data_IF_660980403298
#
_entry.id   IF_660980403298
#
_cell.length_a   1.000
_cell.length_b   1.000
_cell.length_c   1.000
_cell.angle_alpha   90.00
_cell.angle_beta   90.00
_cell.angle_gamma   90.00
#
_symmetry.space_group_name_H-M   'P 1'
#
loop_
_entity.id
_entity.type
_entity.pdbx_description
1 polymer ?
#
# COMPACT_ATOMS: atom_id res chain seq x y z
N UNK A 1 12.80 -24.28 4.04
CA UNK A 1 12.84 -23.86 2.83
C UNK A 1 12.84 -22.21 2.81
N UNK A 2 13.79 -21.08 2.28
CA UNK A 2 13.24 -20.06 2.67
C UNK A 2 12.17 -19.64 1.24
N UNK A 3 11.14 -19.48 1.62
CA UNK A 3 10.72 -18.73 0.84
C UNK A 3 10.98 -17.63 -0.26
N UNK A 4 11.25 -18.07 -1.65
CA UNK A 4 11.76 -16.65 -2.15
C UNK A 4 10.69 -15.79 -2.45
N UNK A 5 10.70 -14.71 -1.75
CA UNK A 5 9.80 -14.09 -2.17
C UNK A 5 9.68 -13.36 -3.70
N UNK A 6 8.72 -14.06 -4.20
CA UNK A 6 8.48 -13.39 -5.65
C UNK A 6 7.80 -11.76 -5.44
N UNK A 7 8.92 -11.04 -5.92
CA UNK A 7 8.16 -9.62 -6.14
C UNK A 7 7.95 -9.44 -7.52
N UNK A 8 6.65 -9.19 -7.43
CA UNK A 8 5.65 -8.79 -9.15
C UNK A 8 5.98 -7.43 -8.65
N UNK A 9 5.85 -6.89 -10.49
CA UNK A 9 5.80 -5.36 -10.44
C UNK A 9 4.68 -4.81 -10.88
N UNK A 10 3.80 -4.21 -10.09
CA UNK A 10 2.23 -3.32 -10.35
C UNK A 10 2.37 -2.47 -11.36
N UNK A 11 2.09 -2.89 -12.65
CA UNK A 11 1.95 -1.56 -13.42
C UNK A 11 0.96 -0.37 -13.90
N UNK A 12 0.88 0.41 -12.83
CA UNK A 12 -0.21 1.31 -12.76
C UNK A 12 0.09 2.65 -12.88
N UNK A 13 -0.87 3.99 -13.08
CA UNK A 13 -0.62 4.91 -13.57
C UNK A 13 -1.29 5.66 -12.30
N UNK A 14 -0.31 6.53 -11.52
CA UNK A 14 -1.01 7.67 -10.75
C UNK A 14 -0.71 8.77 -11.21
N UNK A 15 -1.98 9.36 -10.55
CA UNK A 15 -1.68 10.67 -10.62
C UNK A 15 -0.32 11.53 -10.44
N UNK A 16 -0.03 13.11 -10.95
CA UNK A 16 1.15 13.17 -11.05
C UNK A 16 1.17 13.85 -9.64
N UNK A 17 -0.19 14.86 -9.36
CA UNK A 17 -0.07 15.21 -7.82
C UNK A 17 0.52 14.77 -6.53
N UNK A 18 -0.15 13.63 -6.62
CA UNK A 18 -0.40 12.05 -5.71
C UNK A 18 1.42 11.76 -5.68
N UNK A 19 1.89 11.59 -6.96
CA UNK A 19 3.11 11.20 -6.68
C UNK A 19 4.13 11.98 -5.91
N UNK A 20 3.83 12.98 -6.37
CA UNK A 20 4.76 14.69 -5.79
C UNK A 20 3.81 14.34 -4.37
N UNK A 21 3.08 14.23 -3.85
CA UNK A 21 3.03 13.89 -2.78
C UNK A 21 3.42 13.35 -1.50
N UNK A 22 3.72 11.68 -2.05
CA UNK A 22 4.31 10.58 -1.51
C UNK A 22 5.66 11.48 -1.54
N UNK A 23 6.55 11.79 -2.93
CA UNK A 23 8.32 12.37 -2.88
C UNK A 23 8.10 13.12 -1.67
N UNK A 24 7.44 14.14 -1.24
CA UNK A 24 7.69 15.52 -0.20
C UNK A 24 7.81 14.19 0.91
N UNK A 25 7.06 13.44 1.46
CA UNK A 25 6.48 12.53 2.47
C UNK A 25 7.76 11.69 2.77
N UNK A 26 8.22 11.15 1.22
CA UNK A 26 9.35 10.04 1.90
C UNK A 26 10.58 10.84 1.93
N UNK A 27 10.66 12.63 1.74
CA UNK A 27 12.05 13.31 1.94
C UNK A 27 12.51 13.72 3.04
N UNK A 28 10.87 14.14 3.97
CA UNK A 28 10.72 14.49 4.86
C UNK A 28 10.97 13.50 6.57
N UNK A 29 10.49 11.96 6.11
CA UNK A 29 10.74 10.90 7.40
C UNK A 29 12.30 9.88 6.51
N UNK A 30 12.80 10.51 5.37
CA UNK A 30 14.09 9.30 5.07
C UNK A 30 13.45 8.23 4.76
N UNK A 31 12.49 7.99 4.31
CA UNK A 31 11.97 6.71 3.95
C UNK A 31 12.02 6.67 2.51
N UNK A 32 11.97 5.63 1.99
CA UNK A 32 11.92 5.10 0.31
C UNK A 32 10.48 4.92 -0.33
N UNK A 33 10.10 5.81 -0.98
CA UNK A 33 8.93 5.39 -1.81
C UNK A 33 8.57 4.15 -2.06
N UNK A 34 8.84 3.21 -2.45
CA UNK A 34 8.45 1.73 -2.34
C UNK A 34 7.95 0.95 -1.27
N UNK A 35 8.82 1.26 0.43
CA UNK A 35 8.15 0.76 1.23
C UNK A 35 7.14 1.89 1.79
N UNK A 36 6.75 2.59 1.64
CA UNK A 36 5.97 3.68 1.53
C UNK A 36 4.15 3.21 0.88
N UNK A 37 4.62 2.96 -0.30
CA UNK A 37 3.70 2.58 -1.46
C UNK A 37 2.80 1.12 -0.77
N UNK A 38 4.42 0.22 -0.30
CA UNK A 38 3.86 -1.14 -0.26
C UNK A 38 3.01 -1.07 1.17
N UNK A 39 3.11 -0.20 2.15
CA UNK A 39 2.34 -0.51 3.79
C UNK A 39 0.93 0.73 3.73
N UNK A 40 1.03 1.19 2.31
CA UNK A 40 -0.07 1.83 1.95
C UNK A 40 -1.17 1.08 1.59
N UNK A 41 -0.58 0.33 0.94
CA UNK A 41 -1.68 -1.05 -0.28
C UNK A 41 -2.00 -2.13 1.54
N UNK A 42 -1.08 -2.31 2.12
CA UNK A 42 -1.10 -3.25 2.85
C UNK A 42 -2.09 -2.94 4.21
N UNK A 43 -2.19 -1.93 4.33
CA UNK A 43 -3.00 -0.98 5.34
C UNK A 43 -4.61 -0.88 4.38
N UNK A 44 -4.42 -0.25 3.26
CA UNK A 44 -5.97 -0.39 2.95
C UNK A 44 -6.72 -1.54 2.41
N UNK A 45 -5.91 -2.68 2.33
CA UNK A 45 -6.08 -4.10 2.04
C UNK A 45 -6.68 -4.75 3.59
N UNK A 46 -6.14 -4.44 4.82
CA UNK A 46 -6.38 -4.66 5.60
C UNK A 46 -7.93 -3.90 6.34
N UNK A 47 -7.89 -2.62 6.30
CA UNK A 47 -8.87 -2.28 6.18
C UNK A 47 -10.32 -2.81 5.60
N UNK A 48 -10.19 -2.93 4.04
CA UNK A 48 -11.08 -3.72 3.41
C UNK A 48 -11.54 -5.06 4.01
N UNK A 49 -10.90 -5.57 4.64
CA UNK A 49 -11.00 -7.20 5.03
C UNK A 49 -11.51 -7.22 6.40
N UNK A 50 -11.47 -5.95 6.93
CA UNK A 50 -12.10 -5.82 8.35
C UNK A 50 -13.47 -5.10 7.97
N UNK A 51 -13.85 -4.44 7.01
CA UNK A 51 -15.28 -3.88 6.34
C UNK A 51 -15.77 -4.81 5.80
N UNK A 52 -15.49 -6.23 5.34
CA UNK A 52 -15.79 -7.08 4.50
C UNK A 52 -16.37 -8.40 5.67
N UNK A 53 -15.64 -8.13 7.08
CA UNK A 53 -16.09 -9.19 7.71
C UNK A 53 -17.07 -8.28 8.73
N UNK A 54 -17.32 -7.58 9.40
CA UNK A 54 -18.39 -6.70 9.57
C UNK A 54 -19.58 -6.52 9.02
N UNK A 55 -19.66 -6.77 7.48
CA UNK A 55 -20.88 -6.84 6.59
C UNK A 55 -21.34 -8.36 6.89
N UNK A 56 -20.98 -9.64 7.24
CA UNK A 56 -21.09 -10.60 7.20
C UNK A 56 -21.57 -10.97 8.72
N UNK A 57 -21.01 -10.23 10.00
CA UNK A 57 -21.51 -10.32 11.20
C UNK A 57 -23.09 -10.03 11.25
N UNK A 58 -23.67 -9.07 10.45
CA UNK A 58 -24.91 -8.64 10.26
C UNK A 58 -25.91 -9.56 9.54
N UNK A 59 -25.56 -10.05 8.80
CA UNK A 59 -26.35 -10.52 7.92
C UNK A 59 -27.46 -12.20 8.49
#
# INVERSE_FOLDING_TARGET
MEEKKVIVRLNVDVPMKLRRRIKIYCAKEDVDIKEVVILAIESFLDEMEKDSLQSHVQG
#
